data_IF_111113853535
#
_entry.id   IF_111113853535
#
_cell.length_a   1.000
_cell.length_b   1.000
_cell.length_c   1.000
_cell.angle_alpha   90.00
_cell.angle_beta   90.00
_cell.angle_gamma   90.00
#
_symmetry.space_group_name_H-M   'P 1'
#
loop_
_entity.id
_entity.type
_entity.pdbx_description
1 polymer ?
#
# COMPACT_ATOMS: atom_id res chain seq x y z
N UNK A 1 3.02 -2.54 -26.24
CA UNK A 1 3.29 -2.61 -24.89
C UNK A 1 1.83 -3.54 -24.06
N UNK A 2 2.19 -4.16 -22.75
CA UNK A 2 1.13 -3.98 -22.18
C UNK A 2 0.24 -3.05 -21.02
N UNK A 3 -1.06 -3.31 -21.07
CA UNK A 3 -1.59 -1.99 -20.85
C UNK A 3 -1.74 -2.09 -19.37
N UNK A 4 -0.97 -0.31 -18.68
CA UNK A 4 -1.25 -0.33 -16.94
C UNK A 4 -2.11 -1.02 -16.47
N UNK A 5 -1.66 -2.11 -15.15
CA UNK A 5 -2.77 -2.07 -14.06
C UNK A 5 -2.89 -1.02 -13.23
N UNK A 6 -2.48 0.30 -13.03
CA UNK A 6 -3.06 1.54 -13.08
C UNK A 6 -2.76 2.25 -13.30
N UNK A 7 -3.23 3.52 -13.59
CA UNK A 7 -3.18 4.47 -14.16
C UNK A 7 -3.87 5.79 -13.13
N UNK A 8 -2.79 7.11 -13.44
CA UNK A 8 -3.66 8.52 -12.95
C UNK A 8 -3.36 8.72 -13.71
N UNK A 9 -4.14 10.19 -14.96
CA UNK A 9 -4.20 11.40 -15.00
C UNK A 9 -4.42 12.24 -15.04
N UNK A 10 -3.56 13.43 -15.07
CA UNK A 10 -3.70 14.77 -14.48
C UNK A 10 -4.29 14.75 -12.85
N UNK A 11 -3.90 13.89 -12.01
CA UNK A 11 -4.99 13.73 -10.90
C UNK A 11 -4.82 14.73 -9.64
N UNK A 12 -5.64 15.53 -9.59
CA UNK A 12 -5.51 16.65 -8.75
C UNK A 12 -6.47 16.51 -7.53
N UNK A 13 -6.14 17.21 -6.33
CA UNK A 13 -6.81 17.81 -5.32
C UNK A 13 -6.55 18.43 -4.46
N UNK A 14 -7.49 19.33 -3.98
CA UNK A 14 -7.37 20.61 -3.95
C UNK A 14 -8.46 20.59 -1.70
N UNK A 15 -7.90 21.38 -1.20
CA UNK A 15 -8.57 21.65 -0.21
C UNK A 15 -8.68 23.16 0.37
N UNK A 16 -10.08 23.60 0.07
CA UNK A 16 -10.08 25.12 0.03
C UNK A 16 -9.35 25.42 -0.78
N UNK A 17 -8.07 26.61 -0.39
CA UNK A 17 -6.98 27.06 -1.03
C UNK A 17 -5.74 26.36 -1.17
N UNK A 18 -5.91 25.23 -0.64
CA UNK A 18 -4.18 24.42 -0.46
C UNK A 18 -4.63 23.11 -1.30
N UNK A 19 -3.38 23.29 -2.76
CA UNK A 19 -3.31 22.09 -3.75
C UNK A 19 -2.71 21.05 -3.09
N UNK A 20 -3.29 20.31 -2.47
CA UNK A 20 -2.53 18.61 -2.13
C UNK A 20 -1.84 17.82 -2.68
N UNK A 21 -2.24 17.90 -3.90
CA UNK A 21 -2.08 16.80 -5.12
C UNK A 21 -2.32 17.43 -7.03
N UNK A 22 -1.29 17.78 -7.80
CA UNK A 22 -0.88 18.68 -8.94
C UNK A 22 -1.11 17.55 -9.85
N UNK A 23 -1.50 17.73 -10.84
CA UNK A 23 -1.46 17.35 -12.04
C UNK A 23 -0.70 15.95 -12.28
N UNK A 24 -0.82 14.77 -11.29
CA UNK A 24 -0.02 13.34 -10.85
C UNK A 24 -0.56 12.60 -12.14
N UNK A 25 0.66 12.40 -13.46
CA UNK A 25 0.59 11.23 -14.43
C UNK A 25 1.15 10.56 -13.91
N UNK A 26 0.81 9.23 -13.14
CA UNK A 26 1.19 7.75 -12.70
C UNK A 26 0.92 6.86 -13.50
N UNK A 27 1.97 5.63 -13.14
CA UNK A 27 1.71 4.50 -14.21
C UNK A 27 2.14 3.28 -13.47
N UNK A 28 1.36 1.95 -13.01
CA UNK A 28 1.61 1.02 -12.57
C UNK A 28 1.38 -0.61 -13.23
N UNK A 29 2.56 -1.01 -13.83
CA UNK A 29 2.57 -2.11 -14.47
C UNK A 29 2.10 -3.49 -14.17
N UNK A 30 1.21 -4.77 -14.64
CA UNK A 30 1.20 -5.64 -13.41
C UNK A 30 2.45 -6.01 -13.06
N UNK A 31 1.95 -7.06 -11.70
CA UNK A 31 3.74 -7.12 -10.97
C UNK A 31 4.73 -6.24 -10.62
N UNK A 32 4.12 -5.17 -11.14
CA UNK A 32 5.43 -3.86 -10.73
C UNK A 32 4.81 -4.11 -9.02
N UNK A 33 6.08 -3.54 -7.96
CA UNK A 33 6.55 -3.64 -7.30
C UNK A 33 6.87 -1.62 -6.66
N UNK A 34 5.69 -0.96 -6.69
CA UNK A 34 6.35 0.67 -6.88
C UNK A 34 6.20 1.31 -5.11
N UNK A 35 7.85 2.18 -5.04
CA UNK A 35 7.44 2.73 -3.72
C UNK A 35 7.44 4.32 -3.78
N UNK A 36 6.56 5.20 -3.10
CA UNK A 36 6.23 6.11 -2.73
C UNK A 36 6.69 6.89 -1.70
N UNK A 37 7.53 7.58 -1.73
CA UNK A 37 8.12 8.29 -0.86
C UNK A 37 8.49 9.85 -1.11
N UNK A 38 9.02 10.07 -0.11
CA UNK A 38 8.82 12.35 -0.49
C UNK A 38 8.33 12.76 1.15
N UNK A 39 8.75 13.84 1.85
CA UNK A 39 8.85 14.69 3.01
C UNK A 39 7.43 14.59 3.39
N UNK A 40 6.91 15.17 4.84
CA UNK A 40 5.47 14.76 5.38
C UNK A 40 5.06 16.33 4.63
N UNK A 41 3.88 16.19 4.41
CA UNK A 41 3.38 17.10 3.56
C UNK A 41 3.40 16.75 1.92
N UNK A 42 4.27 15.93 1.68
CA UNK A 42 4.44 16.31 -0.19
C UNK A 42 2.96 15.83 -0.86
N UNK A 43 1.71 15.09 -0.19
CA UNK A 43 0.81 14.60 -1.08
C UNK A 43 0.51 13.05 -0.74
N UNK A 44 1.55 12.78 -0.55
CA UNK A 44 1.26 10.65 -0.69
C UNK A 44 0.24 10.44 -0.01
N UNK A 45 -0.18 10.78 1.10
CA UNK A 45 -1.31 10.21 1.92
C UNK A 45 -2.51 11.00 1.02
N UNK A 46 -2.44 12.00 0.24
CA UNK A 46 -3.89 12.24 -0.25
C UNK A 46 -4.03 11.26 -1.61
N UNK A 47 -2.77 11.53 -2.00
CA UNK A 47 -2.74 10.70 -3.59
C UNK A 47 -3.17 9.22 -2.79
N UNK A 48 -2.57 8.26 -2.19
CA UNK A 48 -3.27 6.65 -1.62
C UNK A 48 -4.76 7.16 -1.38
N UNK A 49 -5.17 8.06 -0.51
CA UNK A 49 -6.71 8.29 -0.32
C UNK A 49 -7.01 8.04 -2.02
N UNK A 50 -6.96 8.66 -2.25
CA UNK A 50 -7.95 9.41 -3.95
C UNK A 50 -7.90 7.86 -4.84
N UNK A 51 -6.67 7.08 -4.82
CA UNK A 51 -6.45 5.43 -5.52
C UNK A 51 -7.24 4.29 -4.61
N UNK A 52 -7.40 4.48 -3.30
CA UNK A 52 -8.38 3.79 -2.67
C UNK A 52 -9.83 4.44 -2.46
N UNK A 53 -10.26 5.28 -3.63
CA UNK A 53 -11.76 5.84 -2.79
C UNK A 53 -12.09 6.28 -1.60
N UNK A 54 -11.12 6.36 -0.95
CA UNK A 54 -11.35 7.05 0.39
C UNK A 54 -11.73 9.38 0.54
N UNK A 55 -10.97 9.70 -1.16
CA UNK A 55 -11.31 10.66 -1.39
C UNK A 55 -11.27 10.45 -3.01
N UNK A 56 -12.16 11.14 -3.22
CA UNK A 56 -12.63 11.74 -4.78
C UNK A 56 -11.79 12.96 -5.18
N UNK A 57 -10.93 12.62 -6.12
CA UNK A 57 -10.02 13.77 -6.84
C UNK A 57 -11.03 15.13 -7.24
N UNK A 58 -10.14 16.11 -7.13
CA UNK A 58 -11.01 17.48 -7.77
C UNK A 58 -10.69 17.57 -9.32
N UNK A 59 -9.80 16.81 -9.38
CA UNK A 59 -9.89 17.16 -10.97
C UNK A 59 -9.32 15.51 -11.45
N UNK A 60 -9.48 15.27 -13.43
CA UNK A 60 -7.98 13.83 -13.66
C UNK A 60 -8.78 12.50 -13.36
N UNK A 61 -7.81 11.88 -13.85
CA UNK A 61 -8.84 10.20 -13.45
C UNK A 61 -8.00 9.50 -13.03
N UNK A 62 -8.54 7.84 -12.31
CA UNK A 62 -7.75 7.26 -11.84
C UNK A 62 -8.53 6.09 -12.70
N UNK A 63 -7.51 5.05 -13.14
CA UNK A 63 -8.15 4.13 -14.68
C UNK A 63 -7.28 2.96 -13.41
N UNK A 64 -7.94 1.67 -13.46
CA UNK A 64 -7.76 0.51 -12.71
C UNK A 64 -8.17 -0.57 -14.15
N UNK A 65 -7.06 -1.14 -14.50
CA UNK A 65 -7.87 -1.58 -16.21
C UNK A 65 -8.29 -1.09 -17.30
N UNK A 66 -7.86 0.40 -17.45
CA UNK A 66 -8.42 1.17 -18.22
C UNK A 66 -9.48 1.44 -17.75
N UNK A 67 -10.17 0.88 -16.76
CA UNK A 67 -11.64 1.56 -16.15
C UNK A 67 -11.61 2.75 -15.22
N UNK A 68 -12.60 3.68 -15.63
CA UNK A 68 -12.44 4.78 -14.61
C UNK A 68 -13.02 4.40 -13.18
N UNK A 69 -12.15 4.62 -12.47
CA UNK A 69 -12.55 4.17 -10.75
C UNK A 69 -12.62 5.53 -9.93
N UNK A 70 -12.45 6.83 -10.71
CA UNK A 70 -12.07 8.03 -9.94
C UNK A 70 -13.22 8.34 -8.84
N UNK A 71 -14.91 8.30 -9.17
CA UNK A 71 -15.58 8.05 -8.24
C UNK A 71 -15.86 6.95 -7.64
N UNK A 72 -15.52 5.92 -7.99
CA UNK A 72 -15.77 4.65 -7.24
C UNK A 72 -15.64 4.86 -5.56
N UNK A 73 -16.21 4.14 -4.87
CA UNK A 73 -16.44 4.33 -2.82
C UNK A 73 -15.29 3.34 -3.04
N UNK A 74 -14.76 3.45 -1.47
CA UNK A 74 -13.32 2.06 -1.38
C UNK A 74 -13.90 0.64 -1.12
N UNK A 75 -15.33 0.68 -1.14
CA UNK A 75 -15.77 -0.95 -1.00
C UNK A 75 -16.23 -1.38 -2.41
N UNK A 76 -16.30 -0.30 -3.30
CA UNK A 76 -16.41 -0.47 -5.04
C UNK A 76 -14.92 -1.39 -5.55
N UNK A 77 -13.66 -0.62 -5.03
CA UNK A 77 -12.69 -0.65 -5.39
C UNK A 77 -11.91 -1.93 -4.84
N UNK A 78 -12.63 -2.23 -3.39
CA UNK A 78 -12.33 -3.02 -3.21
C UNK A 78 -12.50 -4.71 -3.89
N UNK A 79 -14.06 -4.18 -4.26
CA UNK A 79 -14.47 -5.95 -5.04
C UNK A 79 -13.87 -5.43 -6.67
N UNK A 80 -13.24 -4.72 -6.95
CA UNK A 80 -12.15 -4.47 -7.94
C UNK A 80 -11.06 -5.54 -8.01
N UNK A 81 -10.60 -6.16 -6.79
CA UNK A 81 -9.13 -6.54 -6.73
C UNK A 81 -8.50 -5.57 -6.54
N UNK A 82 -8.38 -4.60 -5.94
CA UNK A 82 -7.78 -3.74 -5.12
C UNK A 82 -7.56 -3.65 -3.02
N UNK A 83 -6.82 -4.34 -3.23
CA UNK A 83 -6.63 -4.53 -1.34
C UNK A 83 -5.82 -3.50 -0.94
N UNK A 84 -5.88 -3.35 0.40
CA UNK A 84 -5.85 -1.75 1.35
C UNK A 84 -5.62 -2.23 2.22
N UNK A 85 -4.45 -1.97 2.58
CA UNK A 85 -4.01 -1.77 3.99
C UNK A 85 -3.10 0.00 4.27
N UNK A 86 -4.11 -0.02 5.51
CA UNK A 86 -4.05 1.54 5.92
C UNK A 86 -3.25 1.79 6.96
N UNK A 87 -2.70 2.83 6.99
CA UNK A 87 -2.03 3.38 8.39
C UNK A 87 -2.40 2.71 9.67
N UNK A 88 -4.01 2.95 10.19
CA UNK A 88 -4.70 2.50 11.06
C UNK A 88 -5.44 1.38 10.62
N UNK A 89 -4.88 0.04 11.95
CA UNK A 89 -5.47 -1.17 11.15
C UNK A 89 -7.16 -1.39 11.28
N UNK A 90 -7.27 -1.86 10.39
CA UNK A 90 -8.70 -2.40 9.99
C UNK A 90 -8.71 -3.90 10.74
N UNK A 91 -8.93 -4.47 11.54
CA UNK A 91 -9.48 -5.16 12.09
C UNK A 91 -10.17 -5.68 13.72
N UNK A 92 -10.45 -6.72 13.62
CA UNK A 92 -11.67 -6.69 14.84
C UNK A 92 -10.28 -7.05 16.04
N UNK A 93 -10.73 -6.05 17.14
CA UNK A 93 -9.75 -6.69 18.55
C UNK A 93 -10.22 -7.76 18.59
N UNK A 94 -11.74 -7.90 19.06
CA UNK A 94 -12.21 -8.84 20.12
C UNK A 94 -12.09 -10.20 19.48
N UNK A 95 -11.53 -10.40 17.95
CA UNK A 95 -11.95 -11.84 17.35
C UNK A 95 -10.55 -12.42 17.27
N UNK A 96 -10.63 -13.18 16.95
CA UNK A 96 -8.78 -13.96 16.59
C UNK A 96 -8.27 -13.74 15.51
N UNK A 97 -7.29 -13.84 14.95
CA UNK A 97 -7.00 -13.62 14.12
C UNK A 97 -7.28 -15.12 12.80
N UNK A 98 -7.81 -15.59 13.10
CA UNK A 98 -8.45 -16.78 12.22
C UNK A 98 -10.08 -16.09 11.80
N UNK A 99 -10.21 -15.64 13.32
CA UNK A 99 -12.07 -15.42 12.32
C UNK A 99 -11.64 -14.00 11.93
N UNK A 100 -11.14 -12.96 11.96
CA UNK A 100 -10.81 -12.11 11.21
C UNK A 100 -10.61 -12.59 9.74
N UNK A 101 -8.76 -13.33 9.44
CA UNK A 101 -8.90 -13.75 8.20
C UNK A 101 -9.93 -14.20 7.39
N UNK A 102 -10.65 -15.35 8.49
CA UNK A 102 -11.74 -16.12 7.95
C UNK A 102 -13.52 -14.70 7.19
N UNK A 103 -13.56 -13.63 7.73
CA UNK A 103 -14.09 -12.91 7.81
C UNK A 103 -14.15 -12.47 6.34
N UNK A 104 -12.75 -11.69 5.92
CA UNK A 104 -12.47 -11.05 4.39
C UNK A 104 -12.80 -12.38 3.77
N UNK A 105 -11.98 -13.37 3.95
CA UNK A 105 -12.12 -14.97 3.18
C UNK A 105 -13.43 -15.06 2.81
N UNK A 106 -14.46 -14.92 3.73
CA UNK A 106 -16.01 -15.36 3.48
C UNK A 106 -16.70 -14.79 2.37
N UNK A 107 -16.07 -13.51 1.63
CA UNK A 107 -16.45 -12.46 1.21
C UNK A 107 -16.35 -12.87 -0.38
N UNK A 108 -15.34 -13.55 -0.88
CA UNK A 108 -14.59 -14.74 -1.93
C UNK A 108 -14.73 -15.32 -2.32
N UNK A 109 -14.82 -16.32 -0.84
CA UNK A 109 -15.11 -18.15 -0.92
C UNK A 109 -15.92 -18.36 -0.10
N UNK A 110 -16.22 -19.50 -0.36
CA UNK A 110 -17.42 -20.31 0.50
C UNK A 110 -17.09 -20.96 0.55
N UNK A 111 -17.90 -22.29 1.91
CA UNK A 111 -17.70 -23.51 1.74
C UNK A 111 -16.50 -23.75 2.79
N UNK A 112 -15.99 -25.10 2.68
CA UNK A 112 -14.22 -25.71 3.00
C UNK A 112 -13.23 -24.84 2.14
N UNK A 113 -13.64 -24.37 1.05
CA UNK A 113 -12.84 -23.36 0.42
C UNK A 113 -12.32 -22.09 1.74
N UNK A 114 -13.51 -21.37 2.53
CA UNK A 114 -12.39 -20.47 3.32
C UNK A 114 -11.76 -20.80 4.16
N UNK A 115 -11.81 -22.46 4.72
CA UNK A 115 -11.11 -22.63 5.77
C UNK A 115 -9.54 -23.10 5.65
N UNK A 116 -9.49 -23.10 4.35
CA UNK A 116 -8.28 -23.90 3.16
C UNK A 116 -7.69 -22.65 3.14
N UNK A 117 -8.19 -21.23 2.66
CA UNK A 117 -7.95 -19.83 2.19
C UNK A 117 -7.36 -19.47 3.60
N UNK A 118 -7.79 -19.55 5.20
CA UNK A 118 -7.19 -19.01 6.10
C UNK A 118 -6.14 -19.60 6.75
N UNK A 119 -6.04 -20.96 6.44
CA UNK A 119 -4.93 -22.25 7.02
C UNK A 119 -3.63 -21.51 6.39
N UNK A 120 -3.90 -21.28 4.72
CA UNK A 120 -2.75 -20.74 3.94
C UNK A 120 -2.33 -19.60 4.32
N UNK A 121 -3.08 -18.59 4.52
CA UNK A 121 -3.21 -16.90 5.00
C UNK A 121 -2.02 -17.07 6.26
N UNK A 122 -2.63 -17.58 7.45
CA UNK A 122 -1.61 -17.89 8.49
C UNK A 122 -0.65 -18.29 8.68
N UNK A 123 -0.10 -19.73 7.70
CA UNK A 123 1.45 -20.15 7.47
C UNK A 123 2.01 -18.88 7.04
N UNK A 124 1.53 -18.05 5.68
CA UNK A 124 1.94 -17.33 4.98
C UNK A 124 2.67 -16.05 5.63
N UNK A 125 2.07 -15.54 6.66
CA UNK A 125 2.21 -14.44 7.50
C UNK A 125 2.77 -14.61 8.75
N UNK A 126 2.97 -16.12 9.40
CA UNK A 126 4.14 -17.16 10.20
C UNK A 126 3.17 -16.49 11.51
N UNK A 127 1.95 -16.62 11.66
CA UNK A 127 1.08 -16.59 12.57
C UNK A 127 0.01 -17.93 13.02
N UNK A 128 0.50 -19.53 12.88
CA UNK A 128 -0.24 -20.12 13.07
C UNK A 128 -0.49 -20.53 14.43
N UNK A 129 0.57 -20.60 15.01
CA UNK A 129 0.74 -20.82 16.29
C UNK A 129 0.42 -19.99 17.34
N UNK A 130 -0.55 -18.36 16.56
CA UNK A 130 -1.20 -17.35 17.01
C UNK A 130 -2.83 -17.17 16.42
N UNK A 131 -3.15 -18.32 15.97
CA UNK A 131 -4.23 -18.04 15.00
C UNK A 131 -5.31 -18.17 16.09
N UNK A 132 -5.55 -18.92 17.43
CA UNK A 132 -6.34 -18.28 18.39
C UNK A 132 -6.66 -17.74 19.20
N UNK A 133 -5.42 -16.79 19.10
CA UNK A 133 -5.12 -15.32 19.85
C UNK A 133 -5.93 -14.21 19.73
N UNK A 134 -6.56 -13.42 20.28
CA UNK A 134 -7.27 -12.33 20.14
C UNK A 134 -6.31 -11.34 19.48
N UNK A 135 -6.63 -10.55 18.29
CA UNK A 135 -5.96 -9.26 18.07
C UNK A 135 -5.55 -8.57 18.22
N UNK A 136 -6.34 -7.71 19.49
CA UNK A 136 -6.02 -7.06 20.60
C UNK A 136 -5.11 -7.30 21.28
N UNK A 137 -4.26 -8.39 21.67
CA UNK A 137 -3.40 -9.18 22.36
C UNK A 137 -2.28 -9.47 21.57
N UNK A 138 -2.27 -8.99 20.48
CA UNK A 138 -0.90 -9.46 19.68
C UNK A 138 -0.02 -8.24 19.90
N UNK A 139 1.36 -8.24 19.21
CA UNK A 139 2.32 -7.52 19.36
C UNK A 139 2.30 -6.94 18.44
N UNK A 140 2.35 -5.30 18.15
CA UNK A 140 2.43 -4.77 17.32
C UNK A 140 2.69 -5.09 15.28
N UNK A 141 4.01 -5.84 15.34
CA UNK A 141 4.23 -6.50 14.50
C UNK A 141 3.36 -7.46 13.51
N UNK A 142 3.11 -8.51 15.13
CA UNK A 142 2.14 -9.35 14.81
C UNK A 142 0.62 -9.00 13.80
N UNK A 143 0.19 -7.98 14.74
CA UNK A 143 -1.03 -7.19 14.12
C UNK A 143 -1.29 -6.89 13.10
N UNK A 144 0.42 -6.20 12.49
CA UNK A 144 0.27 -6.09 10.99
C UNK A 144 -0.06 -6.43 10.08
N UNK A 145 1.27 -7.83 10.46
CA UNK A 145 0.67 -9.19 9.43
C UNK A 145 -0.58 -10.15 9.94
N UNK A 146 -0.75 -9.94 10.80
CA UNK A 146 -2.48 -10.16 10.56
C UNK A 146 -3.22 -9.57 9.74
N UNK A 147 -3.15 -8.18 9.90
CA UNK A 147 -3.96 -7.68 8.99
C UNK A 147 -3.35 -7.63 7.51
N UNK A 148 -2.33 -7.79 7.11
CA UNK A 148 -1.90 -8.25 5.45
C UNK A 148 -2.77 -9.53 4.97
N UNK A 149 -2.62 -10.63 6.18
CA UNK A 149 -3.13 -12.34 6.02
C UNK A 149 -4.76 -11.68 5.78
N UNK A 150 -5.75 -11.08 5.99
CA UNK A 150 -6.66 -10.35 5.78
C UNK A 150 -6.89 -9.95 4.61
N UNK A 151 -6.06 -8.72 3.98
CA UNK A 151 -6.22 -8.34 2.63
C UNK A 151 -5.80 -9.23 1.74
N UNK A 152 -4.83 -10.32 2.17
CA UNK A 152 -4.35 -11.29 1.03
C UNK A 152 -5.26 -11.86 0.90
N UNK A 153 -6.31 -12.64 1.56
CA UNK A 153 -7.32 -13.52 1.46
C UNK A 153 -8.33 -13.68 0.98
N UNK A 154 -8.53 -12.14 0.60
CA UNK A 154 -9.90 -11.55 -1.07
C UNK A 154 -8.68 -11.46 -1.88
N UNK A 155 -7.73 -12.14 -2.51
CA UNK A 155 -6.73 -12.21 -3.33
C UNK A 155 -7.11 -11.10 -4.26
N UNK A 156 -6.53 -10.13 -4.05
CA UNK A 156 -6.27 -8.83 -4.80
C UNK A 156 -5.50 -8.85 -5.91
N UNK A 157 -5.27 -8.20 -6.73
CA UNK A 157 -4.43 -8.18 -8.07
C UNK A 157 -3.45 -7.29 -7.36
N UNK A 158 -4.40 -5.87 -7.04
CA UNK A 158 -3.27 -4.67 -6.26
C UNK A 158 -3.48 -4.23 -5.07
N UNK A 159 -2.11 -4.42 -4.54
CA UNK A 159 -2.04 -4.28 -2.94
C UNK A 159 -1.58 -2.46 -2.70
N UNK A 160 -1.85 -2.03 -1.89
CA UNK A 160 -1.72 -0.34 -1.65
C UNK A 160 -1.99 -0.99 -0.08
N UNK A 161 0.17 -0.21 0.54
CA UNK A 161 -0.16 -0.74 1.65
C UNK A 161 0.62 0.79 1.91
N UNK A 162 0.09 1.05 3.61
CA UNK A 162 0.52 3.19 3.72
C UNK A 162 1.44 2.17 5.13
N UNK A 163 2.34 2.40 5.37
CA UNK A 163 3.95 2.60 5.92
C UNK A 163 3.95 0.88 6.96
N UNK A 164 4.03 0.19 5.99
CA UNK A 164 3.67 -1.36 6.33
C UNK A 164 4.81 -2.06 7.45
N UNK A 165 5.92 -1.01 7.78
CA UNK A 165 7.10 -1.20 8.51
C UNK A 165 6.94 -0.24 9.48
N UNK A 166 6.22 0.63 9.94
CA UNK A 166 5.93 1.66 11.14
C UNK A 166 6.06 0.93 12.52
N UNK A 167 6.96 1.35 13.30
CA UNK A 167 7.00 0.82 14.54
C UNK A 167 7.17 -0.71 14.55
N UNK A 168 7.79 -0.71 14.08
CA UNK A 168 8.36 -2.86 14.03
C UNK A 168 9.73 -2.49 14.71
N UNK A 169 10.58 -4.02 15.28
CA UNK A 169 11.58 -4.08 15.40
C UNK A 169 12.67 -4.45 14.36
N UNK A 170 13.70 -4.12 14.51
CA UNK A 170 14.51 -4.79 13.24
C UNK A 170 14.25 -6.16 12.54
N UNK A 171 13.94 -6.79 13.33
CA UNK A 171 13.29 -8.74 13.08
C UNK A 171 12.10 -8.53 12.49
N UNK A 172 11.15 -7.56 13.03
CA UNK A 172 9.99 -7.88 12.14
C UNK A 172 10.25 -6.37 10.30
N UNK A 173 11.17 -5.78 10.92
CA UNK A 173 10.95 -4.83 9.39
C UNK A 173 11.70 -5.91 8.55
N UNK A 174 12.39 -6.97 8.53
CA UNK A 174 13.08 -7.49 7.67
C UNK A 174 11.58 -8.72 7.02
N UNK A 175 11.08 -9.33 8.23
CA UNK A 175 10.40 -10.37 8.60
C UNK A 175 9.24 -9.89 6.99
N UNK A 176 8.65 -8.47 7.47
CA UNK A 176 7.87 -7.73 6.61
C UNK A 176 8.49 -7.17 5.50
N UNK A 177 9.77 -6.99 5.31
CA UNK A 177 10.12 -7.00 3.84
C UNK A 177 10.29 -8.37 2.96
N UNK A 178 10.75 -9.60 3.85
CA UNK A 178 10.60 -11.25 2.74
C UNK A 178 9.03 -11.28 2.30
N UNK A 179 8.05 -10.58 3.85
CA UNK A 179 6.93 -11.00 3.31
C UNK A 179 6.33 -10.35 1.98
N UNK A 180 6.76 -9.18 2.00
CA UNK A 180 6.37 -7.83 0.50
C UNK A 180 7.12 -8.59 -0.21
N UNK A 181 8.29 -8.86 0.03
CA UNK A 181 9.14 -9.57 -1.48
C UNK A 181 8.03 -10.73 -2.49
N UNK A 182 7.88 -11.68 -0.85
CA UNK A 182 6.97 -12.88 -1.54
C UNK A 182 5.80 -12.80 -2.25
N UNK A 183 5.01 -11.37 -1.86
CA UNK A 183 3.54 -11.45 -2.44
C UNK A 183 4.07 -10.55 -4.13
N UNK A 184 4.91 -10.02 -3.95
CA UNK A 184 5.12 -8.84 -5.44
C UNK A 184 5.25 -10.17 -6.38
N UNK A 185 5.80 -11.19 -5.89
CA UNK A 185 5.96 -12.53 -7.05
C UNK A 185 4.93 -13.01 -8.06
N UNK A 186 3.72 -12.80 -7.21
CA UNK A 186 2.77 -12.10 -8.11
C UNK A 186 1.37 -11.45 -8.04
N UNK A 187 1.66 -10.09 -7.35
CA UNK A 187 0.38 -9.27 -7.57
C UNK A 187 1.63 -7.95 -7.41
N UNK A 188 1.00 -7.03 -7.74
CA UNK A 188 1.58 -5.72 -7.56
C UNK A 188 1.41 -5.18 -6.67
N UNK A 189 2.17 -3.95 -6.04
CA UNK A 189 2.15 -3.68 -4.93
C UNK A 189 2.63 -1.71 -5.04
N UNK A 190 1.77 -1.09 -4.14
CA UNK A 190 1.83 0.01 -4.08
C UNK A 190 2.44 0.41 -2.35
N UNK A 191 3.55 0.71 -1.88
CA UNK A 191 3.82 0.63 -0.42
C UNK A 191 4.44 2.15 -0.49
N UNK A 192 3.35 2.89 0.72
CA UNK A 192 3.73 4.61 1.25
C UNK A 192 5.10 4.24 2.03
N UNK A 193 6.00 4.72 2.07
CA UNK A 193 7.07 4.43 2.92
C UNK A 193 8.12 5.52 3.17
N UNK A 194 8.41 6.09 4.13
CA UNK A 194 9.66 7.00 4.75
C UNK A 194 11.33 6.10 5.33
N UNK A 195 11.15 4.96 5.87
CA UNK A 195 12.02 4.15 6.42
C UNK A 195 12.79 3.52 5.00
N UNK A 196 14.12 4.55 4.62
CA UNK A 196 15.15 4.18 3.73
C UNK A 196 15.47 2.55 3.43
N UNK A 197 15.59 2.17 4.52
CA UNK A 197 16.44 0.66 4.82
C UNK A 197 15.15 -0.23 4.10
N UNK A 198 14.46 -0.21 4.75
CA UNK A 198 13.14 -1.06 4.46
C UNK A 198 12.87 -0.53 2.86
N UNK A 199 12.37 0.34 2.13
CA UNK A 199 12.78 1.24 0.82
C UNK A 199 13.63 0.56 0.12
N UNK A 200 15.07 0.04 0.76
CA UNK A 200 16.06 -0.73 -0.18
C UNK A 200 16.13 -2.43 0.06
N UNK A 201 15.50 -2.12 1.15
CA UNK A 201 14.92 -3.91 0.76
C UNK A 201 13.82 -4.65 -0.30
N UNK A 202 12.90 -3.88 -0.45
CA UNK A 202 11.42 -4.10 -1.18
C UNK A 202 11.66 -3.89 -2.73
N UNK A 203 12.05 -2.07 -3.08
CA UNK A 203 11.93 -1.40 -4.10
C UNK A 203 13.06 -1.40 -5.36
N UNK A 204 12.38 -1.75 -6.67
CA UNK A 204 12.96 -1.66 -7.76
C UNK A 204 12.59 -0.52 -8.39
N UNK A 205 11.83 -0.04 -8.41
CA UNK A 205 11.24 1.58 -8.52
C UNK A 205 10.44 2.76 -7.63
N UNK A 206 10.82 3.81 -7.19
CA UNK A 206 10.77 4.87 -6.79
C UNK A 206 10.17 6.04 -6.76
N UNK A 207 8.65 6.55 -6.46
CA UNK A 207 8.62 7.83 -7.23
C UNK A 207 8.51 8.82 -6.00
N UNK A 208 9.13 10.15 -6.21
CA UNK A 208 9.23 10.83 -5.04
C UNK A 208 8.65 12.01 -5.46
N UNK A 209 7.53 12.50 -4.32
CA UNK A 209 6.35 13.11 -4.20
C UNK A 209 7.21 14.45 -3.10
N UNK A 210 7.17 15.79 -3.89
CA UNK A 210 6.91 16.85 -3.59
C UNK A 210 6.23 17.98 -4.25
N UNK A 211 5.97 18.59 -3.13
CA UNK A 211 4.90 19.88 -2.95
C UNK A 211 3.43 19.55 -3.74
N UNK A 212 2.59 18.47 -3.47
CA UNK A 212 2.06 17.32 -4.57
C UNK A 212 2.14 17.01 -5.65
N UNK A 213 3.36 17.12 -6.24
CA UNK A 213 3.83 16.35 -7.95
C UNK A 213 4.28 15.82 -7.60
N UNK A 214 4.69 14.59 -8.82
CA UNK A 214 5.87 13.70 -8.88
C UNK A 214 7.09 14.30 -9.27
N UNK A 215 8.19 14.45 -8.14
CA UNK A 215 9.63 14.84 -8.28
C UNK A 215 10.57 14.68 -8.99
N UNK A 216 10.28 12.88 -8.73
CA UNK A 216 11.49 12.43 -10.00
C UNK A 216 10.90 10.20 -9.77
N UNK A 217 10.52 9.92 -10.67
CA UNK A 217 10.94 8.74 -10.83
C UNK A 217 11.90 7.70 -11.20
N UNK A 218 12.77 6.61 -10.80
CA UNK A 218 13.73 5.79 -10.99
C UNK A 218 14.03 4.50 -9.62
N UNK A 219 14.80 4.25 -10.46
CA UNK A 219 15.32 2.97 -9.26
C UNK A 219 16.29 3.59 -8.06
N UNK A 220 16.25 2.61 -6.78
CA UNK A 220 16.30 3.45 -5.43
C UNK A 220 17.77 4.52 -5.43
N UNK A 221 18.01 3.66 -6.98
CA UNK A 221 20.01 4.88 -6.60
C UNK A 221 19.83 5.63 -7.16
N UNK A 222 19.32 5.60 -8.34
CA UNK A 222 18.98 7.08 -9.01
C UNK A 222 18.37 7.94 -8.71
N UNK A 223 17.21 7.72 -7.76
CA UNK A 223 16.12 8.58 -6.95
C UNK A 223 16.93 9.25 -5.84
N UNK A 224 17.89 8.54 -4.71
CA UNK A 224 18.63 8.63 -4.05
C UNK A 224 20.45 9.76 -3.97
N UNK A 225 20.70 9.32 -5.88
CA UNK A 225 21.45 10.05 -6.50
C UNK A 225 21.04 11.70 -6.63
N UNK A 226 19.72 11.42 -6.72
CA UNK A 226 19.52 12.89 -7.56
C UNK A 226 19.33 14.46 -6.43
N UNK A 227 20.14 15.44 -7.24
CA UNK A 227 20.17 16.38 -6.20
C UNK A 227 18.69 17.07 -5.73
N UNK A 228 17.75 16.73 -6.30
CA UNK A 228 16.32 17.82 -5.90
C UNK A 228 15.63 16.60 -5.01
N UNK A 229 16.39 15.35 -4.76
CA UNK A 229 15.75 14.62 -3.81
C UNK A 229 16.45 15.20 -2.42
N UNK A 230 17.40 15.35 -2.52
CA UNK A 230 18.37 15.65 -1.46
C UNK A 230 17.96 16.63 -0.82
N UNK A 231 18.01 18.04 -1.92
CA UNK A 231 17.21 19.37 -0.95
C UNK A 231 15.64 18.89 -0.52
N UNK A 232 15.13 18.01 -1.17
CA UNK A 232 13.63 18.37 -0.38
C UNK A 232 13.77 17.76 1.15
N UNK A 233 14.66 16.40 1.40
CA UNK A 233 14.97 15.78 2.75
C UNK A 233 16.27 16.56 3.21
N UNK A 234 16.55 16.93 2.96
CA UNK A 234 18.01 17.77 3.51
C UNK A 234 17.22 19.51 3.96
N UNK A 235 16.38 19.85 3.52
CA UNK A 235 15.92 21.51 3.71
C UNK A 235 17.00 22.20 2.39
N UNK A 236 17.07 23.22 1.85
CA UNK A 236 17.33 23.92 1.33
C UNK A 236 18.71 24.77 1.82
N UNK A 237 19.94 24.24 2.42
CA UNK A 237 20.68 24.75 2.81
C UNK A 237 20.68 26.50 2.74
N UNK A 238 20.40 27.30 3.12
CA UNK A 238 20.24 28.84 2.98
C UNK A 238 22.03 28.86 2.69
N UNK A 239 22.10 29.40 1.27
CA UNK A 239 23.28 30.34 0.88
C UNK A 239 23.46 31.19 1.63
#
# INVERSE_FOLDING_TARGET
MAAPLLQTRDLSMRFGGVQAVRDVNFTLAEGELRCLIGPNGAGKSTFFKMLTGQLQPSQGQVLFRGHDISNAHAHQIARLGIGIKTQVPSVFDGLSVRENIWLAAGRIHSGKRVDGVVDEMLERIGLTGAANRLVGQLAHGQRQWAELGIVLSTDPELILLDEPAAGMTHEEVYKTAELVREINRSKALIVVEHDMQFIRMIARTVTVFSQGAVLVEGSVDTVLSDQRVKDVYLGRRAA
#
